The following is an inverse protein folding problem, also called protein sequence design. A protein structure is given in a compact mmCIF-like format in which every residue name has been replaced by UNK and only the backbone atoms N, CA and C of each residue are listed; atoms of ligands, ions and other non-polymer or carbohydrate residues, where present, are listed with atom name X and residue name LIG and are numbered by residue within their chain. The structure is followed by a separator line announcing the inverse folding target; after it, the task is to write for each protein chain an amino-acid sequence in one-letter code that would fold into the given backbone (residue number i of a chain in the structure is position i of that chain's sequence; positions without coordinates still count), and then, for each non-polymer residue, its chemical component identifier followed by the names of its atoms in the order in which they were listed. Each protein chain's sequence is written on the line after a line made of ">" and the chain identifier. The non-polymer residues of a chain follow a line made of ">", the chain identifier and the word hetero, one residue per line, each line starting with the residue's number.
data_IF_440221111519
#
_entry.id   IF_440221111519
#
_cell.length_a   1.000
_cell.length_b   1.000
_cell.length_c   1.000
_cell.angle_alpha   90.00
_cell.angle_beta   90.00
_cell.angle_gamma   90.00
#
_symmetry.space_group_name_H-M   'P 1'
#
loop_
_entity.id
_entity.type
_entity.pdbx_description
1 polymer ?
#
# COMPACT_ATOMS: atom_id res chain seq x y z
N UNK A 1 9.30 4.20 -11.52
CA UNK A 1 8.40 3.23 -12.63
C UNK A 1 7.17 2.21 -11.30
N UNK A 2 7.70 1.14 -10.78
CA UNK A 2 6.65 0.38 -9.85
C UNK A 2 5.60 1.10 -8.84
N UNK A 3 6.10 2.40 -8.27
CA UNK A 3 5.57 3.25 -7.58
C UNK A 3 4.44 3.85 -8.60
N UNK A 4 4.40 4.26 -9.52
CA UNK A 4 3.28 4.19 -10.64
C UNK A 4 2.37 3.32 -10.89
N UNK A 5 2.96 2.08 -11.14
CA UNK A 5 2.02 1.13 -11.20
C UNK A 5 1.03 0.92 -9.77
N UNK A 6 1.18 1.12 -8.71
CA UNK A 6 0.84 0.61 -7.45
C UNK A 6 -0.07 2.04 -7.40
N UNK A 7 0.65 3.28 -7.65
CA UNK A 7 -0.54 4.41 -7.42
C UNK A 7 -1.61 4.12 -8.31
N UNK A 8 -1.58 3.61 -9.88
CA UNK A 8 -2.57 3.05 -10.42
C UNK A 8 -2.98 2.08 -9.76
N UNK A 9 -2.53 0.77 -9.73
CA UNK A 9 -3.90 0.22 -9.03
C UNK A 9 -4.51 0.00 -7.65
N UNK A 10 -4.34 1.35 -6.83
CA UNK A 10 -5.19 1.60 -6.08
C UNK A 10 -5.66 2.64 -6.63
N UNK A 11 -5.94 3.58 -7.53
CA UNK A 11 -7.29 4.21 -8.55
C UNK A 11 -8.11 3.08 -8.82
N UNK A 12 -7.59 1.85 -9.34
CA UNK A 12 -8.23 0.47 -9.57
C UNK A 12 -8.66 -0.03 -8.63
N UNK A 13 -8.44 0.43 -7.52
CA UNK A 13 -9.71 -0.26 -6.42
C UNK A 13 -8.61 -1.45 -5.92
N UNK A 14 -7.53 -1.92 -6.77
CA UNK A 14 -7.44 -3.53 -6.57
C UNK A 14 -7.24 -4.05 -4.85
N UNK A 15 -7.41 -3.71 -4.12
CA UNK A 15 -7.24 -3.55 -2.64
C UNK A 15 -8.70 -4.32 -2.23
N UNK A 16 -9.63 -3.81 -2.57
CA UNK A 16 -10.67 -4.31 -2.52
C UNK A 16 -10.80 -5.13 -3.33
N UNK A 17 -10.76 -5.17 -4.43
CA UNK A 17 -11.42 -6.06 -5.70
C UNK A 17 -10.49 -7.18 -6.45
N UNK A 18 -8.94 -7.53 -5.73
CA UNK A 18 -8.08 -8.27 -6.23
C UNK A 18 -7.41 -8.95 -4.54
N UNK A 19 -7.02 -8.00 -4.20
CA UNK A 19 -6.37 -8.52 -2.48
C UNK A 19 -6.98 -9.41 -2.11
N UNK A 20 -8.73 -9.51 -2.00
CA UNK A 20 -9.55 -10.23 -1.32
C UNK A 20 -9.98 -11.22 -2.13
N UNK A 21 -9.85 -11.56 -3.13
CA UNK A 21 -10.32 -13.18 -4.17
C UNK A 21 -9.73 -14.12 -3.77
N UNK A 22 -9.34 -14.23 -2.75
CA UNK A 22 -8.71 -15.19 -2.30
C UNK A 22 -8.11 -15.58 -1.17
N UNK A 23 -7.79 -17.18 -0.42
CA UNK A 23 -8.18 -17.31 1.34
C UNK A 23 -6.30 -17.98 1.13
N UNK A 24 -5.65 -17.34 1.82
CA UNK A 24 -5.00 -15.75 2.54
C UNK A 24 -5.20 -15.16 1.14
N UNK A 25 -5.40 -13.89 2.03
CA UNK A 25 -5.84 -12.33 1.07
C UNK A 25 -4.23 -12.32 0.83
N UNK A 26 -3.78 -11.48 -0.73
CA UNK A 26 -2.77 -11.14 -0.86
C UNK A 26 -2.26 -10.11 -0.15
N UNK A 27 -0.91 -10.10 0.10
CA UNK A 27 -0.36 -9.30 0.78
C UNK A 27 -0.26 -7.61 0.32
N UNK A 28 -0.39 -6.29 0.65
CA UNK A 28 -0.87 -5.08 0.08
C UNK A 28 0.66 -5.08 -0.50
N UNK A 29 0.79 -4.55 -1.97
CA UNK A 29 1.78 -4.27 -2.96
C UNK A 29 2.64 -3.44 -2.48
N UNK A 30 4.32 -3.71 -2.29
CA UNK A 30 4.92 -2.96 -1.60
C UNK A 30 6.13 -1.91 -3.14
N UNK A 31 6.71 -0.97 -2.71
CA UNK A 31 7.07 -0.32 -3.99
C UNK A 31 8.26 -1.06 -4.37
N UNK A 32 9.15 -2.17 -3.99
CA UNK A 32 9.95 -3.02 -4.32
C UNK A 32 9.80 -4.35 -4.49
N UNK A 33 8.40 -4.56 -4.30
CA UNK A 33 8.11 -5.93 -4.48
C UNK A 33 8.42 -6.76 -5.92
N UNK A 34 7.95 -6.26 -7.31
CA UNK A 34 8.72 -6.43 -8.35
C UNK A 34 9.72 -6.19 -8.73
N UNK A 35 10.61 -5.36 -8.19
CA UNK A 35 11.63 -4.61 -8.77
C UNK A 35 12.67 -5.53 -7.65
N UNK A 36 12.74 -6.15 -6.99
CA UNK A 36 13.77 -7.11 -6.74
C UNK A 36 12.95 -8.57 -6.45
N UNK A 37 13.85 -9.67 -6.34
CA UNK A 37 14.02 -10.81 -6.15
C UNK A 37 12.98 -10.86 -4.35
N UNK A 38 11.97 -11.76 -4.53
CA UNK A 38 11.84 -11.85 -3.30
C UNK A 38 12.07 -13.39 -2.63
N UNK A 39 11.81 -13.78 -1.13
CA UNK A 39 12.48 -14.53 -0.69
C UNK A 39 11.69 -16.17 -0.97
N UNK A 40 10.52 -15.97 -1.98
CA UNK A 40 9.76 -16.99 -2.29
C UNK A 40 9.68 -16.37 -4.08
N UNK A 41 10.35 -16.57 -4.55
CA UNK A 41 9.94 -16.36 -6.39
C UNK A 41 8.81 -17.03 -6.91
N UNK A 42 8.56 -18.30 -6.54
CA UNK A 42 7.13 -19.12 -6.99
C UNK A 42 6.47 -18.36 -6.53
N UNK A 43 6.17 -17.66 -5.57
CA UNK A 43 4.76 -16.77 -5.29
C UNK A 43 4.77 -15.52 -5.78
N UNK A 44 6.05 -14.87 -5.89
CA UNK A 44 6.27 -13.95 -6.61
C UNK A 44 5.68 -13.79 -8.04
N UNK A 45 5.75 -15.05 -8.81
CA UNK A 45 5.58 -15.35 -9.83
C UNK A 45 4.18 -15.11 -10.13
N UNK A 46 3.52 -16.04 -9.44
CA UNK A 46 2.07 -16.45 -8.95
C UNK A 46 1.42 -15.29 -9.00
N UNK A 47 2.18 -14.28 -7.78
CA UNK A 47 1.56 -12.91 -7.87
C UNK A 47 1.07 -12.02 -9.12
N UNK A 48 2.36 -12.15 -9.79
CA UNK A 48 2.52 -11.73 -11.21
C UNK A 48 1.33 -11.75 -12.00
N UNK A 49 1.25 -12.95 -12.42
CA UNK A 49 0.29 -13.66 -13.17
C UNK A 49 -0.81 -13.40 -12.57
N UNK A 50 -1.13 -13.53 -11.41
CA UNK A 50 -2.75 -13.48 -11.08
C UNK A 50 -2.77 -11.88 -11.16
N UNK A 51 -2.08 -10.73 -10.88
CA UNK A 51 -2.29 -9.52 -11.42
C UNK A 51 -2.39 -9.00 -12.66
N UNK A 52 -1.62 -9.99 -13.33
CA UNK A 52 -1.78 -9.24 -14.68
C UNK A 52 -2.78 -9.92 -15.08
N UNK A 53 -3.26 -11.07 -14.84
CA UNK A 53 -5.09 -11.54 -15.21
C UNK A 53 -6.25 -10.87 -15.06
N UNK A 54 -5.70 -10.52 -13.89
CA UNK A 54 -6.73 -9.36 -13.31
C UNK A 54 -7.35 -8.18 -13.77
N UNK A 55 -5.64 -7.30 -14.59
CA UNK A 55 -5.81 -6.27 -15.35
C UNK A 55 -6.08 -6.51 -16.87
N UNK A 56 -5.66 -7.71 -17.74
CA UNK A 56 -6.34 -7.98 -18.72
C UNK A 56 -7.69 -8.09 -18.42
N UNK A 57 -8.34 -8.46 -17.31
CA UNK A 57 -9.85 -8.67 -17.06
C UNK A 57 -10.90 -7.44 -17.32
N UNK A 58 -9.99 -6.44 -16.76
CA UNK A 58 -10.66 -5.36 -16.25
C UNK A 58 -10.24 -4.14 -17.82
N UNK A 59 -9.53 -4.97 -18.35
CA UNK A 59 -9.05 -4.59 -20.28
C UNK A 59 -10.30 -4.82 -21.03
N UNK A 60 -11.04 -5.87 -20.64
CA UNK A 60 -11.95 -6.36 -21.43
C UNK A 60 -11.83 -8.08 -22.35
N UNK A 61 -10.71 -8.28 -21.51
CA UNK A 61 -10.75 -9.71 -22.15
C UNK A 61 -10.66 -10.82 -21.10
N UNK A 62 -11.23 -11.87 -21.17
CA UNK A 62 -11.56 -13.04 -20.49
C UNK A 62 -10.55 -13.67 -20.10
N UNK A 63 -9.60 -13.67 -19.80
CA UNK A 63 -8.16 -13.95 -19.57
C UNK A 63 -8.86 -14.94 -17.96
N UNK A 64 -7.79 -16.26 -18.03
CA UNK A 64 -8.17 -17.04 -16.61
C UNK A 64 -7.06 -16.67 -15.71
N UNK A 65 -6.76 -16.13 -14.99
CA UNK A 65 -5.62 -16.52 -14.44
C UNK A 65 -5.19 -17.80 -13.78
N UNK A 66 -3.86 -18.11 -14.34
CA UNK A 66 -3.19 -19.10 -14.09
C UNK A 66 -2.96 -19.59 -12.44
N UNK A 67 -3.39 -21.06 -12.51
CA UNK A 67 -2.79 -21.44 -11.18
C UNK A 67 -1.54 -21.63 -10.47
N UNK A 68 -1.35 -21.42 -9.51
CA UNK A 68 0.24 -21.38 -9.32
C UNK A 68 1.28 -22.98 -9.42
N UNK A 69 0.35 -23.79 -9.68
CA UNK A 69 1.16 -25.00 -10.29
C UNK A 69 1.14 -25.04 -11.42
N UNK A 70 0.19 -24.59 -12.75
CA UNK A 70 0.45 -24.02 -14.25
C UNK A 70 1.47 -23.98 -14.55
N UNK A 71 2.30 -24.33 -15.83
CA UNK A 71 3.23 -24.12 -16.49
C UNK A 71 3.85 -22.97 -17.07
N UNK A 72 4.97 -22.60 -16.12
CA UNK A 72 5.43 -21.42 -15.75
C UNK A 72 5.38 -20.67 -17.36
N UNK A 73 6.00 -20.95 -18.01
CA UNK A 73 6.37 -20.99 -19.56
C UNK A 73 4.56 -21.19 -20.77
N UNK A 74 4.30 -21.86 -20.40
CA UNK A 74 3.01 -21.47 -20.86
C UNK A 74 1.86 -20.31 -20.61
N UNK A 75 1.85 -20.20 -19.04
CA UNK A 75 1.18 -18.97 -18.25
C UNK A 75 1.89 -17.49 -18.83
N UNK A 76 3.21 -17.68 -19.62
CA UNK A 76 4.16 -16.53 -19.87
C UNK A 76 3.89 -16.24 -21.36
N UNK A 77 3.18 -17.29 -21.50
CA UNK A 77 3.06 -17.06 -23.56
C UNK A 77 1.48 -16.96 -23.67
N UNK A 78 1.08 -17.35 -22.76
CA UNK A 78 -0.68 -16.80 -22.48
C UNK A 78 -0.44 -15.83 -22.63
N UNK A 79 -0.11 -15.16 -21.11
CA UNK A 79 -0.54 -13.73 -21.21
C UNK A 79 0.39 -12.70 -22.33
N UNK A 80 1.88 -12.96 -23.34
CA UNK A 80 1.93 -12.07 -23.98
C UNK A 80 0.75 -12.34 -25.37
N UNK A 81 -0.05 -13.79 -25.58
CA UNK A 81 -1.14 -14.05 -26.61
C UNK A 81 -2.04 -12.77 -26.36
N UNK A 82 -2.76 -12.59 -25.05
CA UNK A 82 -3.60 -11.67 -24.66
C UNK A 82 -2.98 -10.71 -24.80
N UNK A 83 -1.54 -10.17 -24.44
CA UNK A 83 -1.14 -8.34 -24.76
C UNK A 83 -1.58 -7.94 -25.83
N UNK A 84 -1.06 -9.15 -26.73
CA UNK A 84 -1.12 -8.58 -28.13
C UNK A 84 -3.04 -8.62 -28.51
N UNK A 85 -4.14 -8.85 -28.30
CA UNK A 85 -5.03 -8.88 -27.90
C UNK A 85 -5.96 -7.81 -27.91
N UNK A 86 -5.48 -7.16 -27.03
CA UNK A 86 -5.60 -5.90 -26.01
C UNK A 86 -5.36 -4.92 -26.48
N UNK A 87 -4.23 -5.06 -27.62
CA UNK A 87 -3.37 -3.71 -28.95
C UNK A 87 -2.42 -3.52 -27.91
N UNK A 88 -1.82 -4.09 -27.19
CA UNK A 88 -0.42 -3.73 -26.38
C UNK A 88 1.20 -4.05 -27.37
N UNK A 89 1.78 -2.98 -27.69
CA UNK A 89 2.84 -3.51 -28.60
C UNK A 89 3.52 -4.87 -28.15
N UNK A 90 3.92 -5.24 -28.76
CA UNK A 90 4.96 -6.53 -29.09
C UNK A 90 6.22 -6.21 -27.40
N UNK A 91 5.89 -6.83 -26.57
CA UNK A 91 7.07 -6.39 -25.79
C UNK A 91 8.47 -7.13 -26.47
N UNK A 92 9.34 -5.95 -26.36
CA UNK A 92 10.81 -5.99 -26.81
C UNK A 92 11.93 -7.44 -26.32
N UNK A 93 11.20 -8.12 -25.56
CA UNK A 93 11.98 -9.47 -24.70
C UNK A 93 11.18 -10.98 -24.85
N UNK A 94 11.39 -11.84 -24.64
CA UNK A 94 11.26 -12.95 -24.69
C UNK A 94 10.42 -13.22 -23.72
N UNK A 95 9.33 -14.35 -23.86
CA UNK A 95 7.96 -14.67 -22.54
C UNK A 95 8.82 -15.06 -21.93
N UNK A 96 10.07 -16.16 -21.39
CA UNK A 96 10.91 -16.87 -20.31
C UNK A 96 11.07 -15.33 -19.60
N UNK A 97 11.70 -14.68 -20.08
CA UNK A 97 11.75 -13.31 -18.78
C UNK A 97 10.85 -13.28 -17.53
N UNK A 98 9.63 -13.31 -18.15
CA UNK A 98 8.43 -12.74 -17.03
C UNK A 98 8.50 -14.23 -16.01
N UNK A 99 9.67 -15.18 -16.42
CA UNK A 99 9.29 -16.45 -15.82
C UNK A 99 10.27 -16.45 -13.84
N UNK A 100 10.82 -15.06 -13.51
CA UNK A 100 11.30 -14.65 -12.58
C UNK A 100 10.21 -14.41 -11.79
N UNK A 101 9.42 -13.39 -12.18
CA UNK A 101 8.25 -13.09 -11.56
C UNK A 101 8.75 -11.41 -10.92
N UNK A 102 10.10 -11.25 -11.61
CA UNK A 102 10.79 -9.68 -10.85
C UNK A 102 11.56 -9.28 -12.10
N UNK A 103 12.12 -7.81 -12.08
CA UNK A 103 12.30 -6.95 -12.99
C UNK A 103 11.86 -6.18 -13.76
N UNK A 104 12.73 -5.39 -14.59
CA UNK A 104 12.20 -4.44 -15.32
C UNK A 104 11.27 -4.95 -16.36
N UNK A 105 11.36 -5.96 -16.68
CA UNK A 105 10.06 -6.71 -17.82
C UNK A 105 9.24 -6.79 -17.26
N UNK A 106 8.90 -7.19 -15.70
CA UNK A 106 7.85 -7.97 -15.40
C UNK A 106 6.73 -6.23 -15.17
N UNK A 107 7.34 -5.01 -14.48
CA UNK A 107 7.55 -4.18 -14.15
C UNK A 107 6.66 -3.64 -15.41
N UNK A 108 7.37 -3.37 -16.77
CA UNK A 108 6.98 -3.11 -17.56
C UNK A 108 5.67 -3.56 -18.16
N UNK A 109 5.08 -4.61 -18.25
CA UNK A 109 3.80 -4.96 -18.40
C UNK A 109 2.77 -4.50 -17.51
N UNK A 110 3.23 -4.93 -16.70
CA UNK A 110 2.44 -4.07 -15.40
C UNK A 110 1.88 -2.68 -15.25
N UNK A 111 2.78 -2.00 -15.83
CA UNK A 111 2.72 -0.65 -15.99
C UNK A 111 1.80 -0.25 -17.09
N UNK A 112 2.21 -0.89 -18.38
CA UNK A 112 1.14 -0.63 -19.53
C UNK A 112 -0.09 -1.51 -19.79
N UNK A 113 -0.30 -2.31 -19.16
CA UNK A 113 -1.76 -2.69 -18.35
C UNK A 113 -2.17 -2.03 -18.07
N UNK A 114 -2.08 -1.25 -16.59
CA UNK A 114 -2.30 -0.31 -15.63
C UNK A 114 -2.56 0.85 -16.87
N UNK A 115 -2.20 1.21 -17.43
CA UNK A 115 -2.08 2.53 -18.40
C UNK A 115 -3.42 2.30 -19.55
N UNK A 116 -3.45 1.17 -20.13
CA UNK A 116 -4.51 0.72 -20.85
C UNK A 116 -5.92 0.53 -20.38
N UNK A 117 -5.91 0.40 -18.71
CA UNK A 117 -6.61 -0.22 -17.99
C UNK A 117 -7.32 1.42 -17.78
N UNK A 118 -6.29 2.40 -17.32
CA UNK A 118 -6.74 3.65 -16.44
C UNK A 118 -7.24 4.80 -17.23
N UNK A 119 -6.66 4.06 -18.61
CA UNK A 119 -6.98 5.10 -20.06
C UNK A 119 -8.59 4.83 -20.48
N UNK A 120 -8.71 3.60 -20.18
CA UNK A 120 -10.19 3.18 -20.47
C UNK A 120 -11.44 3.29 -20.25
N UNK A 121 -11.02 3.02 -18.68
CA UNK A 121 -11.54 3.58 -17.71
C UNK A 121 -11.87 4.81 -17.02
N UNK A 122 -10.76 6.13 -17.19
CA UNK A 122 -10.88 7.52 -17.06
C UNK A 122 -10.85 8.16 -17.88
N UNK A 123 -10.84 7.87 -19.48
CA UNK A 123 -11.33 8.50 -20.50
C UNK A 123 -11.83 9.71 -20.43
N UNK A 124 -12.56 9.96 -19.98
CA UNK A 124 -13.77 11.11 -19.56
C UNK A 124 -13.34 12.02 -18.71
N UNK A 125 -12.14 12.08 -18.61
CA UNK A 125 -11.46 12.71 -16.96
C UNK A 125 -11.03 13.82 -17.95
N UNK A 126 -11.75 14.91 -18.51
CA UNK A 126 -10.97 16.02 -19.34
C UNK A 126 -10.82 17.22 -17.81
N UNK A 127 -10.11 18.45 -18.84
CA UNK A 127 -10.23 19.25 -17.58
C UNK A 127 -11.15 20.18 -17.59
N UNK A 128 -11.74 20.64 -16.30
CA UNK A 128 -12.56 21.72 -15.97
C UNK A 128 -12.87 22.39 -16.99
N UNK A 129 -13.84 22.81 -17.81
CA UNK A 129 -14.59 23.48 -18.37
C UNK A 129 -14.44 24.82 -17.70
N UNK A 130 -13.55 25.81 -17.69
CA UNK A 130 -13.48 27.31 -17.68
C UNK A 130 -14.36 28.03 -18.26
N UNK A 131 -15.70 28.05 -17.59
CA UNK A 131 -15.81 29.24 -18.35
C UNK A 131 -15.54 30.51 -19.00
N UNK A 132 -15.45 30.65 -20.08
CA UNK A 132 -15.04 32.24 -20.59
C UNK A 132 -15.40 33.20 -19.31
N UNK A 133 -14.22 33.64 -18.35
CA UNK A 133 -14.09 34.67 -17.76
C UNK A 133 -15.09 35.90 -18.34
N UNK A 134 -16.65 35.96 -17.67
CA UNK A 134 -17.14 37.23 -18.01
C UNK A 134 -16.12 38.44 -17.94
N UNK A 135 -16.33 39.52 -18.94
CA UNK A 135 -15.38 40.42 -18.77
C UNK A 135 -15.96 41.42 -16.97
N UNK A 136 -14.96 41.13 -16.31
CA UNK A 136 -14.87 41.94 -15.45
C UNK A 136 -15.59 43.67 -15.47
N UNK A 137 -16.79 43.68 -15.82
CA UNK A 137 -17.04 44.94 -15.89
C UNK A 137 -17.09 45.44 -14.65
N UNK A 138 -15.92 46.42 -14.49
CA UNK A 138 -15.39 47.34 -13.45
C UNK A 138 -16.67 47.17 -12.85
N UNK A 139 -16.89 46.23 -11.48
CA UNK A 139 -17.63 46.75 -10.80
C UNK A 139 -16.75 47.64 -9.63
N UNK A 140 -17.44 48.39 -9.30
CA UNK A 140 -16.59 49.82 -8.61
C UNK A 140 -16.90 49.16 -7.19
N UNK A 141 -15.96 48.93 -7.32
CA UNK A 141 -15.52 48.61 -5.51
C UNK A 141 -16.07 49.83 -4.27
N UNK A 142 -16.83 50.08 -4.65
CA UNK A 142 -17.29 51.32 -3.57
C UNK A 142 -16.77 50.70 -2.01
N UNK A 143 -15.84 50.75 -2.05
CA UNK A 143 -15.19 50.91 -0.61
C UNK A 143 -15.96 51.27 0.36
N UNK A 144 -16.43 50.20 1.15
CA UNK A 144 -17.69 51.46 2.40
C UNK A 144 -16.71 52.18 2.84
N UNK A 145 -16.86 53.60 2.90
CA UNK A 145 -16.72 54.44 3.81
C UNK A 145 -16.97 54.67 5.41
N UNK A 146 -15.48 53.99 5.47
CA UNK A 146 -15.59 54.04 6.74
C UNK A 146 -15.62 55.08 7.69
N UNK A 147 -16.59 55.99 8.07
CA UNK A 147 -16.77 56.83 8.66
C UNK A 147 -16.65 56.58 9.99
N UNK A 148 -15.25 57.38 10.83
CA UNK A 148 -14.66 57.26 11.75
C UNK A 148 -15.40 58.29 12.76
N UNK A 149 -16.57 57.96 13.65
CA UNK A 149 -17.73 58.64 14.82
C UNK A 149 -16.83 58.15 15.93
N UNK A 150 -15.76 58.64 16.16
CA UNK A 150 -15.10 58.62 17.62
C UNK A 150 -16.33 59.40 18.80
N UNK A 151 -16.57 58.64 19.83
CA UNK A 151 -16.51 59.10 21.46
C UNK A 151 -18.26 58.86 21.75
N UNK A 152 -18.73 57.94 22.19
CA UNK A 152 -19.46 58.37 23.34
C UNK A 152 -19.45 57.36 24.63
N UNK A 153 -18.46 57.28 25.70
CA UNK A 153 -18.20 56.51 26.62
C UNK A 153 -19.52 56.26 27.87
N UNK A 154 -19.65 55.31 27.77
CA UNK A 154 -20.60 55.19 29.32
C UNK A 154 -19.81 53.77 29.31
N UNK A 155 -19.09 53.73 30.36
CA UNK A 155 -18.73 53.08 31.90
C UNK A 155 -20.19 52.21 32.29
N UNK A 156 -20.01 51.08 32.70
CA UNK A 156 -19.94 49.88 33.39
C UNK A 156 -19.17 48.96 34.36
N UNK A 157 -18.70 49.25 35.06
CA UNK A 157 -17.89 48.50 35.85
C UNK A 157 -18.64 47.35 36.46
N UNK A 158 -18.16 45.85 36.33
CA UNK A 158 -18.97 45.46 37.81
C UNK A 158 -17.86 43.92 37.03
N UNK A 159 -16.80 43.40 37.96
CA UNK A 159 -16.68 41.55 38.23
C UNK A 159 -15.91 41.48 36.92
N UNK A 160 -14.07 40.87 37.20
CA UNK A 160 -13.38 40.73 38.18
C UNK A 160 -13.97 38.80 38.61
N UNK A 161 -12.96 38.03 38.11
CA UNK A 161 -11.75 37.87 38.65
C UNK A 161 -10.89 36.60 38.23
N UNK A 162 -10.04 36.68 38.06
CA UNK A 162 -8.67 35.61 38.09
C UNK A 162 -9.12 34.16 37.93
N UNK A 163 -7.92 33.41 37.20
CA UNK A 163 -6.61 33.39 36.88
C UNK A 163 -6.50 32.09 36.15
N UNK A 164 -5.04 32.38 36.29
CA UNK A 164 -3.84 31.36 35.14
C UNK A 164 -3.62 30.32 35.62
N UNK A 165 -3.48 29.21 34.66
CA UNK A 165 -2.13 27.66 35.20
C UNK A 165 -3.34 26.72 35.41
N UNK A 166 -2.86 25.67 34.09
CA UNK A 166 -2.19 25.20 33.74
C UNK A 166 -2.32 23.52 34.68
N UNK A 167 -1.97 22.52 33.59
CA UNK A 167 -1.78 21.14 33.83
C UNK A 167 -3.06 20.06 34.30
N UNK A 168 -3.91 19.35 33.60
CA UNK A 168 -3.64 18.05 33.43
C UNK A 168 -4.71 17.39 32.54
N UNK A 169 -4.28 16.09 31.48
CA UNK A 169 -4.83 15.45 31.28
C UNK A 169 -6.01 14.72 32.08
N UNK A 170 -7.37 13.91 32.02
CA UNK A 170 -7.84 12.68 31.87
C UNK A 170 -8.48 12.23 30.65
N UNK A 171 -7.66 11.72 30.28
CA UNK A 171 -7.79 10.45 29.70
C UNK A 171 -9.30 9.61 30.26
N UNK A 172 -10.43 9.55 28.94
CA UNK A 172 -11.74 9.24 29.16
C UNK A 172 -12.41 8.47 27.99
N UNK A 173 -12.08 7.18 27.39
CA UNK A 173 -12.24 6.83 26.29
C UNK A 173 -11.88 4.98 26.49
N UNK A 174 -13.71 4.89 26.71
CA UNK A 174 -14.41 3.63 26.70
C UNK A 174 -13.22 2.45 26.76
N UNK A 175 -13.51 1.86 27.57
CA UNK A 175 -13.45 0.03 28.01
C UNK A 175 -14.36 -0.49 27.08
N UNK A 176 -14.42 -1.24 26.23
CA UNK A 176 -14.99 -2.17 25.28
C UNK A 176 -14.22 -3.59 25.34
N UNK A 177 -13.76 -4.40 25.65
CA UNK A 177 -13.68 -6.02 25.27
C UNK A 177 -14.21 -6.75 26.69
N UNK A 178 -15.61 -6.90 26.02
CA UNK A 178 -16.16 -8.46 26.93
C UNK A 178 -15.31 -9.37 26.60
N UNK A 179 -14.91 -10.08 27.46
CA UNK A 179 -14.37 -11.31 27.22
C UNK A 179 -14.96 -12.72 27.84
N UNK A 180 -15.93 -13.14 27.02
CA UNK A 180 -16.75 -14.21 27.96
C UNK A 180 -16.36 -15.72 28.40
N UNK A 181 -16.02 -15.88 29.50
CA UNK A 181 -15.41 -17.71 29.42
C UNK A 181 -16.20 -18.05 31.12
N UNK A 182 -17.01 -18.94 30.22
CA UNK A 182 -17.48 -20.19 31.25
C UNK A 182 -18.43 -20.90 30.08
N UNK A 183 -18.35 -22.50 29.93
CA UNK A 183 -17.49 -23.37 30.52
C UNK A 183 -17.46 -24.71 30.00
N UNK A 184 -16.71 -25.54 30.17
CA UNK A 184 -16.67 -27.24 30.64
C UNK A 184 -16.63 -28.44 28.80
N UNK A 185 -15.55 -28.57 28.75
CA UNK A 185 -15.27 -30.32 28.95
C UNK A 185 -14.25 -31.04 28.47
N UNK A 186 -13.08 -31.09 29.07
CA UNK A 186 -12.62 -32.53 28.76
C UNK A 186 -10.54 -31.98 28.40
N UNK A 187 -9.75 -32.51 29.23
CA UNK A 187 -8.56 -32.35 28.87
C UNK A 187 -7.73 -32.80 27.56
N UNK A 188 -7.23 -32.32 26.82
CA UNK A 188 -6.43 -32.26 25.93
C UNK A 188 -5.87 -33.84 25.89
N UNK A 189 -5.51 -34.71 25.09
CA UNK A 189 -4.77 -35.50 24.75
C UNK A 189 -4.16 -35.05 23.87
N UNK A 190 -2.46 -35.73 24.21
CA UNK A 190 -0.79 -34.99 24.19
C UNK A 190 -0.89 -35.92 22.57
N UNK A 191 -1.49 -34.99 21.45
CA UNK A 191 -1.08 -36.05 20.24
C UNK A 191 -1.31 -34.41 19.49
N UNK A 192 -1.26 -33.45 19.73
CA UNK A 192 -1.47 -32.50 18.97
C UNK A 192 0.00 -31.08 19.16
N UNK A 193 0.91 -31.76 19.57
CA UNK A 193 2.31 -31.11 19.28
C UNK A 193 3.25 -32.10 18.47
N UNK A 194 3.52 -32.38 17.43
CA UNK A 194 4.41 -32.55 16.46
C UNK A 194 4.84 -30.88 15.99
N UNK A 195 5.48 -30.39 16.40
CA UNK A 195 6.64 -29.41 16.26
C UNK A 195 7.77 -30.04 15.63
N UNK A 196 8.00 -29.21 14.32
CA UNK A 196 8.89 -29.45 13.31
C UNK A 196 10.27 -29.98 14.16
N UNK A 197 10.97 -31.05 14.53
CA UNK A 197 12.02 -31.33 14.63
C UNK A 197 13.24 -31.01 13.56
N UNK A 198 13.62 -29.74 14.22
CA UNK A 198 14.89 -29.11 13.79
C UNK A 198 16.43 -29.73 14.21
N UNK A 199 16.68 -30.64 13.03
CA UNK A 199 18.37 -31.20 13.30
C UNK A 199 18.69 -30.63 13.80
N UNK A 200 19.74 -30.82 14.39
CA UNK A 200 20.87 -30.29 15.25
C UNK A 200 21.82 -29.54 15.21
N UNK A 201 22.13 -29.62 13.66
CA UNK A 201 23.41 -28.56 12.34
C UNK A 201 22.51 -27.81 12.81
N UNK A 202 20.93 -27.17 12.47
CA UNK A 202 20.86 -25.94 12.48
C UNK A 202 20.64 -25.21 13.55
N UNK A 203 20.97 -26.11 15.02
CA UNK A 203 20.99 -25.17 16.47
C UNK A 203 22.56 -25.12 16.26
N UNK A 204 23.53 -25.48 15.91
CA UNK A 204 24.90 -24.94 15.87
C UNK A 204 24.96 -24.11 15.06
N UNK A 205 24.49 -23.24 13.94
CA UNK A 205 24.39 -22.60 13.67
C UNK A 205 24.06 -21.16 13.70
N UNK A 206 23.15 -21.48 14.77
CA UNK A 206 22.61 -20.36 15.61
C UNK A 206 23.25 -19.79 16.68
N UNK A 207 24.54 -20.09 16.81
CA UNK A 207 25.52 -19.49 17.92
C UNK A 207 25.23 -18.03 17.77
N UNK A 208 25.08 -17.54 19.03
CA UNK A 208 24.94 -15.91 19.24
C UNK A 208 26.44 -15.33 18.59
N UNK A 209 26.22 -14.33 18.20
CA UNK A 209 27.45 -13.44 17.74
C UNK A 209 27.90 -12.63 19.22
N UNK A 210 29.03 -13.06 19.91
CA UNK A 210 29.50 -12.48 20.92
C UNK A 210 30.20 -11.57 20.52
N UNK A 211 29.50 -10.25 21.06
CA UNK A 211 30.23 -9.03 20.82
C UNK A 211 31.97 -9.12 21.60
N UNK A 212 33.03 -9.40 20.62
CA UNK A 212 34.17 -9.18 21.07
C UNK A 212 34.53 -7.66 21.63
N UNK A 213 33.70 -6.93 22.44
CA UNK A 213 34.05 -5.31 22.93
C UNK A 213 34.35 -5.18 24.51
N UNK A 214 35.80 -5.30 24.71
CA UNK A 214 35.75 -5.42 26.07
C UNK A 214 35.29 -3.60 26.23
N UNK A 215 34.60 -3.39 27.83
CA UNK A 215 34.55 -2.19 28.64
C UNK A 215 35.26 -1.80 28.99
N UNK A 216 37.04 -2.22 29.05
CA UNK A 216 37.73 -0.93 29.78
C UNK A 216 38.48 -0.87 28.44
N UNK A 217 38.69 -1.03 27.28
CA UNK A 217 39.16 -1.06 26.03
C UNK A 217 38.21 0.18 25.76
N UNK A 218 36.88 0.18 25.33
CA UNK A 218 35.79 1.41 25.11
C UNK A 218 36.43 2.57 26.21
N UNK A 219 36.59 2.49 27.22
CA UNK A 219 36.63 3.71 28.30
C UNK A 219 37.88 4.18 28.08
N UNK A 220 38.99 3.42 27.47
CA UNK A 220 40.40 4.26 27.15
C UNK A 220 40.08 4.95 26.34
N UNK A 221 39.95 4.76 24.71
CA UNK A 221 39.69 5.41 23.83
C UNK A 221 38.78 6.70 24.12
N UNK A 222 37.75 7.14 25.07
CA UNK A 222 36.84 7.90 25.59
C UNK A 222 37.78 8.95 25.86
N UNK A 223 39.02 8.78 26.53
CA UNK A 223 40.03 9.66 27.24
C UNK A 223 40.98 10.44 26.65
N UNK A 224 41.25 9.72 25.42
CA UNK A 224 41.73 10.23 24.29
C UNK A 224 41.61 11.70 23.82
#
# INVERSE_FOLDING_TARGET
>A
AMELVVEKLKLLHYERDFLTRRRPAWPPLTRTYFARPAGNGGEQFHYFTSLAAYLLNLAGSSFRAPEQFDDPNAACSNIFAELAQCGFDTPSFAPGKLKHGHGREVVGVLAGLCDLVVASHYARWDGPEYAPEAPLEDAAVSSPAFEDDDEDGMNKTFGTEDGIGDDAATDEESDDDEIGYAGARGPPTPLALRADAKTAEEIEDARAIESAVDATEWKLELER
#
